data_IF_803212599654
#
_entry.id   IF_803212599654
#
_cell.length_a   1.000
_cell.length_b   1.000
_cell.length_c   1.000
_cell.angle_alpha   90.00
_cell.angle_beta   90.00
_cell.angle_gamma   90.00
#
_symmetry.space_group_name_H-M   'P 1'
#
loop_
_entity.id
_entity.type
_entity.pdbx_description
1 polymer ?
#
# COMPACT_ATOMS: atom_id res chain seq x y z
N UNK A 1 23.60 -42.39 36.48
CA UNK A 1 22.99 -41.01 36.59
C UNK A 1 22.52 -40.29 34.92
N UNK A 2 21.85 -40.48 34.47
CA UNK A 2 21.51 -40.14 32.99
C UNK A 2 20.85 -39.05 33.20
N UNK A 3 21.19 -37.80 32.46
CA UNK A 3 21.15 -36.24 32.27
C UNK A 3 19.79 -36.33 31.42
N UNK A 4 18.56 -35.40 31.69
CA UNK A 4 17.74 -35.73 30.64
C UNK A 4 17.73 -34.73 29.56
N UNK A 5 17.73 -35.00 28.13
CA UNK A 5 17.83 -34.50 26.73
C UNK A 5 16.75 -33.64 27.17
N UNK A 6 16.89 -31.91 27.29
CA UNK A 6 15.99 -31.00 26.81
C UNK A 6 15.76 -30.86 24.94
N UNK A 7 14.22 -31.63 25.03
CA UNK A 7 14.06 -30.91 23.50
C UNK A 7 13.76 -29.57 22.77
N UNK A 8 14.97 -29.23 21.67
CA UNK A 8 14.68 -27.90 21.01
C UNK A 8 13.47 -27.78 20.59
N UNK A 9 12.32 -27.43 20.93
CA UNK A 9 11.35 -26.98 20.28
C UNK A 9 11.57 -25.92 18.65
N UNK A 10 12.02 -26.32 17.32
CA UNK A 10 11.94 -25.77 16.20
C UNK A 10 10.35 -25.15 15.89
N UNK A 11 10.49 -24.28 15.96
CA UNK A 11 9.23 -23.74 15.57
C UNK A 11 9.60 -23.69 14.05
N UNK A 12 8.94 -24.56 13.42
CA UNK A 12 8.80 -24.58 11.98
C UNK A 12 7.60 -24.13 11.27
N UNK A 13 7.52 -22.88 10.70
CA UNK A 13 6.54 -22.99 9.97
C UNK A 13 5.92 -23.69 8.37
N UNK A 14 5.25 -24.83 9.24
CA UNK A 14 4.58 -25.58 8.04
C UNK A 14 3.37 -24.75 7.96
N UNK A 15 3.08 -24.75 6.92
CA UNK A 15 2.28 -24.67 5.98
C UNK A 15 0.92 -24.16 6.76
N UNK A 16 0.13 -23.23 6.30
CA UNK A 16 -1.13 -23.16 6.69
C UNK A 16 -2.03 -23.44 5.77
N UNK A 17 -2.83 -25.11 6.14
CA UNK A 17 -3.69 -25.57 5.02
C UNK A 17 -4.25 -24.71 4.11
N UNK A 18 -4.77 -24.57 2.93
CA UNK A 18 -5.96 -23.96 2.15
C UNK A 18 -7.02 -24.66 2.40
N UNK A 19 -7.91 -24.23 2.93
CA UNK A 19 -9.13 -25.17 3.25
C UNK A 19 -9.22 -24.68 1.52
N UNK A 20 -9.17 -26.08 1.05
CA UNK A 20 -9.73 -26.16 -0.38
C UNK A 20 -11.57 -26.44 0.14
N UNK A 21 -12.77 -26.27 -0.66
CA UNK A 21 -14.27 -26.45 -0.16
C UNK A 21 -13.95 -28.18 -1.25
N UNK A 22 -14.25 -29.46 -0.08
CA UNK A 22 -13.92 -30.59 -0.86
C UNK A 22 -15.80 -30.92 -1.97
N UNK A 23 -15.83 -30.49 -2.66
CA UNK A 23 -16.58 -30.73 -3.44
C UNK A 23 -17.02 -32.15 -3.91
N UNK A 24 -16.35 -33.25 -3.43
CA UNK A 24 -16.76 -35.06 -3.61
C UNK A 24 -17.88 -35.50 -2.32
N UNK A 25 -17.99 -34.85 -1.63
CA UNK A 25 -19.37 -35.43 -0.61
C UNK A 25 -20.38 -35.25 -0.75
N UNK A 26 -21.31 -34.39 -2.07
CA UNK A 26 -22.72 -34.25 -1.59
C UNK A 26 -23.46 -35.73 -2.37
N UNK A 27 -23.19 -36.58 -1.85
CA UNK A 27 -23.99 -37.95 -2.46
C UNK A 27 -24.20 -38.95 -1.49
N UNK A 28 -24.76 -38.71 -0.14
CA UNK A 28 -24.91 -39.83 1.09
C UNK A 28 -25.98 -38.61 2.31
N UNK A 29 -26.78 -38.42 2.07
CA UNK A 29 -27.56 -37.96 2.97
C UNK A 29 -28.78 -38.10 2.73
N UNK A 30 -29.58 -39.04 3.07
CA UNK A 30 -31.32 -39.40 3.15
C UNK A 30 -32.05 -38.35 3.60
N UNK A 31 -33.07 -37.85 2.68
CA UNK A 31 -33.81 -36.82 3.61
C UNK A 31 -34.32 -37.44 5.05
N UNK A 32 -34.03 -36.45 6.05
CA UNK A 32 -34.80 -37.17 7.61
C UNK A 32 -35.77 -35.67 7.41
N UNK A 33 -37.12 -35.87 8.22
CA UNK A 33 -37.62 -34.79 7.82
C UNK A 33 -37.76 -33.23 8.64
N UNK A 34 -38.43 -32.40 8.30
CA UNK A 34 -38.63 -31.02 8.80
C UNK A 34 -38.18 -30.91 10.41
N UNK A 35 -37.13 -30.41 10.01
CA UNK A 35 -36.95 -29.59 11.20
C UNK A 35 -36.42 -27.71 11.10
N UNK A 36 -36.97 -27.07 11.05
CA UNK A 36 -36.53 -25.62 10.46
C UNK A 36 -36.09 -25.00 12.05
N UNK A 37 -35.63 -25.55 12.78
CA UNK A 37 -34.76 -25.51 13.90
C UNK A 37 -33.60 -24.53 14.19
N UNK A 38 -32.82 -25.34 12.93
CA UNK A 38 -31.76 -25.18 12.99
C UNK A 38 -30.79 -23.23 12.56
N UNK A 39 -32.20 -22.57 11.83
CA UNK A 39 -31.45 -21.19 11.07
C UNK A 39 -32.00 -20.34 12.16
N UNK A 40 -33.31 -20.76 13.29
CA UNK A 40 -33.70 -19.76 14.45
C UNK A 40 -32.66 -19.62 15.57
N UNK A 41 -32.15 -20.70 15.71
CA UNK A 41 -31.22 -20.65 16.78
C UNK A 41 -29.45 -19.80 16.77
N UNK A 42 -29.48 -19.28 15.61
CA UNK A 42 -27.79 -18.44 15.32
C UNK A 42 -28.63 -17.14 15.59
N UNK A 43 -29.51 -16.29 15.08
CA UNK A 43 -30.49 -15.49 15.61
C UNK A 43 -30.06 -14.52 16.79
N UNK A 44 -30.73 -15.90 17.94
CA UNK A 44 -30.44 -14.98 19.47
C UNK A 44 -30.24 -14.83 20.07
N UNK A 45 -28.49 -14.83 19.70
CA UNK A 45 -27.44 -14.50 20.74
C UNK A 45 -26.50 -13.22 19.92
N UNK A 46 -27.12 -12.92 18.97
CA UNK A 46 -26.38 -11.70 18.13
C UNK A 46 -26.08 -10.40 19.51
N UNK A 47 -25.61 -9.66 19.43
CA UNK A 47 -25.32 -8.57 20.63
C UNK A 47 -26.54 -7.50 19.97
N UNK A 48 -27.19 -6.89 21.41
CA UNK A 48 -28.43 -5.97 20.84
C UNK A 48 -27.52 -4.58 20.68
N UNK A 49 -28.19 -3.68 20.17
CA UNK A 49 -28.07 -2.02 19.73
C UNK A 49 -27.60 -1.67 21.09
N UNK A 50 -27.80 -2.15 22.56
CA UNK A 50 -27.47 -1.27 24.02
C UNK A 50 -26.19 -1.87 24.65
N UNK A 51 -26.14 -3.31 24.33
CA UNK A 51 -24.61 -4.37 24.18
C UNK A 51 -23.12 -3.58 23.69
N UNK A 52 -23.83 -3.06 22.19
CA UNK A 52 -22.97 -2.70 21.35
C UNK A 52 -22.31 -1.05 21.49
N UNK A 53 -23.46 -0.64 22.07
CA UNK A 53 -23.39 0.97 22.52
C UNK A 53 -22.51 1.10 23.98
N UNK A 54 -22.46 0.05 24.79
CA UNK A 54 -21.49 -0.27 26.12
C UNK A 54 -20.40 -0.55 25.80
N UNK A 55 -20.45 -1.59 24.75
CA UNK A 55 -19.10 -2.06 24.17
C UNK A 55 -18.71 -1.52 22.89
N UNK A 56 -18.21 -0.54 22.79
CA UNK A 56 -18.26 0.38 21.22
C UNK A 56 -17.03 -0.79 20.24
N UNK A 57 -15.85 -0.99 20.88
CA UNK A 57 -14.61 -2.19 19.96
C UNK A 57 -15.76 -3.25 19.32
N UNK A 58 -16.74 -3.87 19.87
CA UNK A 58 -17.36 -4.72 19.55
C UNK A 58 -18.05 -4.54 18.25
N UNK A 59 -18.26 -3.43 17.41
CA UNK A 59 -18.79 -3.23 16.75
C UNK A 59 -17.83 -3.14 15.40
N UNK A 60 -16.72 -3.39 15.40
CA UNK A 60 -15.72 -3.55 14.42
C UNK A 60 -15.82 -5.14 13.94
N UNK A 61 -15.86 -5.77 15.24
CA UNK A 61 -16.07 -7.35 14.92
C UNK A 61 -17.01 -7.92 13.66
N UNK A 62 -18.25 -6.48 13.27
CA UNK A 62 -19.38 -6.89 12.76
C UNK A 62 -18.99 -6.81 11.19
N UNK A 63 -17.83 -6.51 11.02
CA UNK A 63 -17.02 -6.23 9.73
C UNK A 63 -16.45 -7.65 9.25
N UNK A 64 -16.97 -7.90 8.13
CA UNK A 64 -15.92 -9.29 7.75
C UNK A 64 -14.61 -8.92 7.96
N UNK A 65 -13.49 -10.48 8.79
CA UNK A 65 -12.08 -9.95 8.63
C UNK A 65 -11.43 -9.52 7.79
N UNK A 66 -11.87 -10.34 6.71
CA UNK A 66 -10.81 -9.75 5.66
C UNK A 66 -11.22 -8.26 4.92
N UNK A 67 -12.39 -7.77 5.45
CA UNK A 67 -12.20 -6.01 4.37
C UNK A 67 -12.03 -5.30 6.43
N UNK A 68 -11.97 -5.76 7.51
CA UNK A 68 -11.28 -5.09 8.53
C UNK A 68 -10.15 -5.22 8.48
N UNK A 69 -9.51 -6.53 7.62
CA UNK A 69 -7.69 -6.48 7.81
C UNK A 69 -7.44 -5.36 6.89
N UNK A 70 -8.26 -5.22 5.14
CA UNK A 70 -8.26 -4.61 4.00
C UNK A 70 -7.59 -3.15 4.78
N UNK A 71 -8.94 -2.81 5.66
CA UNK A 71 -9.23 -1.60 5.93
C UNK A 71 -7.98 -1.10 6.81
N UNK A 72 -7.63 -1.77 7.87
CA UNK A 72 -6.26 -1.27 8.78
C UNK A 72 -4.80 -1.44 7.39
N UNK A 73 -4.99 -2.21 6.61
CA UNK A 73 -4.12 -1.83 5.58
C UNK A 73 -4.00 -0.43 5.43
N UNK A 74 -5.43 -0.33 4.72
CA UNK A 74 -5.30 1.13 4.41
C UNK A 74 -5.15 2.51 4.88
N UNK A 75 -5.59 2.49 5.97
CA UNK A 75 -5.40 3.09 7.42
C UNK A 75 -4.01 3.63 7.75
N UNK A 76 -3.21 2.49 7.96
CA UNK A 76 -1.69 2.47 8.06
C UNK A 76 -1.48 2.87 7.09
N UNK A 77 -1.18 2.27 5.69
CA UNK A 77 -0.79 3.40 4.74
C UNK A 77 -0.96 4.86 4.36
N UNK A 78 -2.39 5.11 4.94
CA UNK A 78 -3.07 6.89 5.16
C UNK A 78 -1.94 7.37 6.31
N UNK A 79 -1.82 6.60 7.37
CA UNK A 79 -1.49 7.65 8.21
C UNK A 79 0.43 7.27 8.14
N UNK A 80 1.27 6.48 7.49
CA UNK A 80 2.74 6.71 6.99
C UNK A 80 2.61 7.82 6.10
N UNK A 81 1.47 7.73 4.77
CA UNK A 81 1.41 8.70 4.03
C UNK A 81 1.71 10.12 4.18
N UNK A 82 0.93 10.69 5.65
CA UNK A 82 0.15 11.79 6.10
C UNK A 82 1.62 12.02 7.41
N UNK A 83 2.39 11.61 7.86
CA UNK A 83 3.79 11.81 8.49
C UNK A 83 4.53 12.03 7.89
N UNK A 84 4.92 11.49 6.63
CA UNK A 84 5.61 11.44 5.96
C UNK A 84 5.38 12.21 4.47
N UNK A 85 4.46 13.10 4.84
CA UNK A 85 3.88 14.13 3.50
C UNK A 85 5.10 15.47 3.37
N UNK A 86 5.39 15.63 5.05
CA UNK A 86 6.70 16.82 4.44
C UNK A 86 7.88 16.67 3.36
N UNK A 87 8.13 15.37 3.43
CA UNK A 87 9.69 15.01 2.95
C UNK A 87 8.76 14.55 1.25
N UNK A 88 7.85 14.08 1.22
CA UNK A 88 7.43 13.55 -0.14
C UNK A 88 6.84 14.99 -0.93
N UNK A 89 6.66 15.46 -0.28
CA UNK A 89 6.34 17.73 -0.90
C UNK A 89 7.85 18.13 -1.74
N UNK A 90 8.47 17.92 -0.97
CA UNK A 90 10.33 18.62 -0.55
C UNK A 90 10.75 17.68 -1.76
N UNK A 91 10.57 16.47 -2.16
CA UNK A 91 10.93 15.41 -3.00
C UNK A 91 10.29 16.20 -4.26
N UNK A 92 8.80 15.88 -4.75
CA UNK A 92 8.56 16.75 -5.66
C UNK A 92 8.90 18.03 -6.00
N UNK A 93 9.13 18.96 -5.39
CA UNK A 93 9.22 19.91 -5.21
C UNK A 93 10.80 20.05 -5.87
N UNK A 94 11.64 19.53 -5.77
CA UNK A 94 13.17 19.11 -6.03
C UNK A 94 13.00 18.37 -7.32
N UNK A 95 12.07 17.43 -7.44
CA UNK A 95 12.23 16.51 -8.91
C UNK A 95 11.80 17.63 -10.41
N UNK A 96 10.98 18.66 -9.76
CA UNK A 96 9.83 19.79 -10.98
C UNK A 96 10.49 21.08 -11.06
N UNK A 97 12.17 21.42 -10.35
CA UNK A 97 12.43 22.66 -9.92
C UNK A 97 12.76 22.91 -11.49
N UNK A 98 13.32 22.64 -12.04
CA UNK A 98 14.54 22.77 -13.25
C UNK A 98 12.83 23.10 -14.48
N UNK A 99 11.64 22.79 -14.35
CA UNK A 99 10.63 23.26 -14.97
C UNK A 99 9.82 24.35 -14.70
N UNK A 100 10.06 24.85 -13.19
CA UNK A 100 9.27 26.15 -12.59
C UNK A 100 10.43 27.01 -12.69
N UNK A 101 11.60 26.71 -12.61
CA UNK A 101 12.41 28.02 -12.29
C UNK A 101 12.92 28.65 -13.96
N UNK A 102 13.28 29.28 -14.73
CA UNK A 102 14.03 29.85 -15.84
C UNK A 102 15.64 28.83 -15.52
N UNK A 103 15.74 29.30 -17.01
CA UNK A 103 16.81 28.47 -17.56
C UNK A 103 18.34 28.73 -16.78
N UNK A 104 18.61 30.02 -16.47
CA UNK A 104 19.57 30.13 -15.91
C UNK A 104 19.46 29.25 -14.27
N UNK A 105 18.60 29.78 -13.91
CA UNK A 105 18.59 29.12 -12.44
C UNK A 105 18.15 27.70 -12.38
N UNK A 106 17.82 27.15 -13.23
CA UNK A 106 17.25 25.82 -13.39
C UNK A 106 19.02 25.17 -13.12
N UNK A 107 19.75 25.74 -14.12
CA UNK A 107 21.61 24.72 -13.21
C UNK A 107 21.94 24.98 -11.74
N UNK A 108 21.11 25.85 -11.18
CA UNK A 108 21.50 25.82 -9.88
C UNK A 108 20.30 24.90 -8.70
N UNK A 109 20.74 24.13 -8.58
CA UNK A 109 20.28 22.81 -8.23
C UNK A 109 19.36 23.18 -6.55
N UNK A 110 18.06 23.29 -6.19
CA UNK A 110 18.04 23.40 -5.09
C UNK A 110 18.28 22.76 -3.66
N UNK A 111 19.03 22.72 -2.82
CA UNK A 111 19.07 22.00 -1.96
C UNK A 111 18.13 21.43 -1.17
N UNK A 112 18.28 20.42 -0.56
CA UNK A 112 17.16 19.89 0.63
C UNK A 112 16.89 20.52 1.45
N UNK A 113 17.82 21.52 2.77
CA UNK A 113 17.60 22.41 3.90
C UNK A 113 17.21 23.29 2.71
N UNK A 114 17.24 23.90 1.95
CA UNK A 114 16.54 25.21 1.09
C UNK A 114 15.39 24.77 0.51
N UNK A 115 15.30 24.21 -0.27
CA UNK A 115 13.84 23.88 -0.62
C UNK A 115 12.86 23.49 0.95
N UNK A 116 13.19 22.58 1.84
CA UNK A 116 12.29 22.62 2.88
C UNK A 116 12.28 23.86 3.80
N UNK A 117 13.23 25.12 4.06
CA UNK A 117 12.95 26.39 4.76
C UNK A 117 12.02 27.38 3.28
N UNK A 118 11.84 26.88 2.55
CA UNK A 118 11.55 28.15 1.48
C UNK A 118 10.14 27.50 1.45
N UNK A 119 9.79 26.39 1.66
CA UNK A 119 8.31 25.71 2.11
C UNK A 119 7.38 26.53 2.93
N UNK A 120 8.54 26.55 4.06
CA UNK A 120 7.77 26.92 5.56
C UNK A 120 7.85 28.54 5.53
N UNK A 121 8.64 29.18 4.68
CA UNK A 121 8.45 30.23 4.57
C UNK A 121 7.66 30.69 3.84
N UNK A 122 7.19 30.65 2.43
CA UNK A 122 6.61 30.98 1.54
C UNK A 122 4.75 30.46 1.87
N UNK A 123 4.66 28.86 2.73
CA UNK A 123 3.26 28.69 2.64
C UNK A 123 2.95 28.36 4.07
N UNK A 124 3.99 28.31 5.02
CA UNK A 124 3.81 27.60 6.55
C UNK A 124 3.59 26.63 6.75
N UNK A 125 4.03 26.23 8.01
CA UNK A 125 3.35 24.74 8.42
C UNK A 125 2.48 24.11 7.80
N UNK A 126 1.06 24.36 7.09
CA UNK A 126 0.04 24.11 6.59
C UNK A 126 0.76 23.09 4.92
N UNK A 127 1.84 24.37 4.54
CA UNK A 127 2.43 23.86 3.32
C UNK A 127 2.52 22.36 3.07
N UNK A 128 3.11 21.72 3.83
CA UNK A 128 3.78 20.81 4.13
C UNK A 128 3.04 19.44 3.53
N UNK A 129 1.86 19.49 4.08
CA UNK A 129 1.17 19.08 3.76
C UNK A 129 -0.24 19.15 2.53
N UNK A 130 0.19 20.13 1.60
CA UNK A 130 -0.11 20.03 0.57
C UNK A 130 -0.28 19.32 -0.59
N UNK A 131 -1.74 18.79 -1.10
CA UNK A 131 -1.53 18.04 -1.57
C UNK A 131 -1.72 15.75 -1.22
N UNK A 132 -1.36 16.11 0.37
CA UNK A 132 -1.80 14.70 1.13
C UNK A 132 -3.00 14.18 0.82
N UNK A 133 -4.19 14.92 0.87
CA UNK A 133 -5.01 14.43 1.01
C UNK A 133 -5.25 13.65 -0.34
N UNK A 134 -5.37 14.28 -1.38
CA UNK A 134 -5.57 13.24 -2.67
C UNK A 134 -4.09 12.14 -2.98
N UNK A 135 -3.06 11.53 -2.22
CA UNK A 135 -2.64 11.03 -1.98
C UNK A 135 -3.47 9.48 -1.00
N UNK A 136 -3.73 10.23 -0.34
CA UNK A 136 -4.58 9.60 1.19
C UNK A 136 -6.08 8.84 0.47
N UNK A 137 -6.76 9.53 -0.33
CA UNK A 137 -7.83 9.09 -1.07
C UNK A 137 -7.68 8.18 -1.90
N UNK A 138 -6.02 8.25 -2.56
CA UNK A 138 -5.63 7.08 -3.63
C UNK A 138 -5.25 6.06 -2.83
N UNK A 139 -5.32 5.55 -1.49
CA UNK A 139 -4.44 4.61 -0.97
C UNK A 139 -5.61 3.23 -1.06
N UNK A 140 -6.69 3.52 -0.94
CA UNK A 140 -8.08 2.49 -0.77
C UNK A 140 -8.28 2.19 -2.23
N UNK A 141 -7.99 3.13 -3.36
CA UNK A 141 -8.64 2.21 -4.77
C UNK A 141 -8.07 1.56 -5.40
N UNK A 142 -6.03 2.37 -4.93
CA UNK A 142 -4.83 1.51 -5.65
C UNK A 142 -4.89 0.26 -5.17
N UNK A 143 -4.85 0.08 -3.73
CA UNK A 143 -5.03 -1.40 -2.88
C UNK A 143 -6.04 -2.04 -3.32
N UNK A 144 -7.17 -1.45 -3.59
CA UNK A 144 -8.00 -2.74 -3.79
C UNK A 144 -8.32 -2.85 -5.55
N UNK A 145 -8.03 -2.28 -6.49
CA UNK A 145 -7.67 -2.59 -7.52
C UNK A 145 -6.12 -3.10 -8.01
N UNK A 146 -5.04 -3.13 -7.22
CA UNK A 146 -4.22 -4.21 -7.08
C UNK A 146 -4.52 -5.53 -6.48
N UNK A 147 -5.19 -5.76 -5.56
CA UNK A 147 -5.43 -6.94 -5.00
C UNK A 147 -6.29 -7.50 -6.29
N UNK A 148 -7.29 -6.78 -6.52
CA UNK A 148 -8.39 -7.57 -8.01
C UNK A 148 -7.04 -8.21 -8.77
N UNK A 149 -6.76 -7.02 -9.35
CA UNK A 149 -6.23 -7.54 -10.54
C UNK A 149 -5.05 -8.66 -10.42
N UNK A 150 -4.15 -8.35 -9.12
CA UNK A 150 -3.24 -9.72 -8.73
C UNK A 150 -4.21 -10.84 -8.99
N UNK A 151 -5.29 -11.24 -8.25
CA UNK A 151 -6.08 -12.42 -8.02
C UNK A 151 -5.90 -12.73 -9.72
N UNK A 152 -6.52 -11.91 -10.45
CA UNK A 152 -6.86 -11.87 -11.60
C UNK A 152 -5.32 -12.55 -12.60
N UNK A 153 -4.89 -12.05 -12.67
CA UNK A 153 -3.50 -11.77 -12.92
C UNK A 153 -2.67 -13.51 -12.83
N UNK A 154 -2.72 -13.44 -11.08
CA UNK A 154 -2.01 -15.04 -10.69
C UNK A 154 -3.07 -16.04 -11.51
N UNK A 155 -4.57 -16.07 -11.83
CA UNK A 155 -5.15 -17.27 -12.23
C UNK A 155 -4.55 -17.09 -13.46
N UNK A 156 -4.26 -16.28 -14.72
CA UNK A 156 -4.01 -16.03 -15.54
C UNK A 156 -2.73 -16.75 -16.24
N UNK A 157 -1.73 -16.40 -15.30
CA UNK A 157 -0.38 -16.71 -15.37
C UNK A 157 -0.09 -18.28 -14.74
N UNK A 158 -1.06 -18.88 -14.58
CA UNK A 158 -1.01 -20.56 -13.41
C UNK A 158 -0.60 -21.27 -14.65
N UNK A 159 0.22 -22.04 -14.56
CA UNK A 159 0.42 -23.10 -15.91
C UNK A 159 -0.21 -24.18 -15.72
N UNK A 160 -0.04 -25.42 -16.40
CA UNK A 160 -1.00 -26.44 -16.78
C UNK A 160 -0.94 -27.16 -15.54
N UNK A 161 0.06 -27.10 -14.59
CA UNK A 161 0.35 -27.87 -13.39
C UNK A 161 0.09 -27.07 -12.07
N UNK A 162 -0.78 -26.34 -12.11
CA UNK A 162 -1.35 -25.44 -11.04
C UNK A 162 -0.27 -25.02 -10.37
N UNK A 163 0.74 -24.98 -10.73
CA UNK A 163 1.64 -24.07 -9.70
C UNK A 163 2.07 -22.71 -10.57
N UNK A 164 2.43 -21.48 -9.63
CA UNK A 164 2.44 -20.30 -10.42
C UNK A 164 4.35 -20.26 -10.67
N UNK A 165 4.90 -20.28 -11.53
CA UNK A 165 6.38 -20.20 -11.20
C UNK A 165 6.69 -18.37 -10.91
N UNK A 166 7.92 -18.42 -10.73
CA UNK A 166 8.49 -17.39 -9.94
C UNK A 166 8.36 -16.14 -10.89
N UNK A 167 8.69 -16.62 -12.40
CA UNK A 167 8.40 -15.49 -13.24
C UNK A 167 7.44 -14.78 -13.33
N UNK A 168 5.50 -15.96 -13.38
CA UNK A 168 4.49 -15.95 -12.96
C UNK A 168 4.25 -14.97 -11.95
N UNK A 169 4.66 -15.20 -10.52
CA UNK A 169 4.28 -13.88 -9.91
C UNK A 169 4.84 -12.36 -10.02
N UNK A 170 5.86 -12.39 -10.58
CA UNK A 170 6.25 -11.27 -10.91
C UNK A 170 6.16 -10.34 -12.07
N UNK A 171 5.60 -11.14 -12.94
CA UNK A 171 4.75 -10.43 -14.34
C UNK A 171 2.67 -10.65 -13.79
N UNK A 172 2.36 -11.02 -12.58
CA UNK A 172 1.13 -11.14 -11.95
C UNK A 172 1.11 -9.41 -11.28
N UNK A 173 2.63 -9.70 -10.10
CA UNK A 173 2.54 -8.18 -9.72
C UNK A 173 3.01 -6.82 -10.36
N UNK A 174 3.96 -7.34 -11.33
CA UNK A 174 4.02 -5.57 -12.49
C UNK A 174 2.38 -5.92 -13.52
N UNK A 175 1.89 -6.51 -13.59
CA UNK A 175 0.61 -6.41 -14.13
C UNK A 175 -0.16 -5.70 -13.52
N UNK A 176 -0.71 -6.22 -12.65
CA UNK A 176 -1.18 -5.76 -11.50
C UNK A 176 -1.01 -4.25 -10.76
N UNK A 177 0.60 -4.14 -10.78
CA UNK A 177 0.51 -2.44 -10.39
C UNK A 177 0.98 -1.83 -11.40
N UNK A 178 0.81 -2.36 -12.99
CA UNK A 178 0.24 -1.17 -13.91
C UNK A 178 -1.17 -0.99 -14.20
N UNK A 179 -1.92 -2.14 -13.78
CA UNK A 179 -3.58 -2.14 -14.01
C UNK A 179 -3.83 -0.80 -12.98
N UNK A 180 -3.58 -1.21 -11.81
CA UNK A 180 -3.59 -0.26 -10.13
C UNK A 180 -3.67 1.38 -10.99
N UNK A 181 -1.71 1.72 -11.17
CA UNK A 181 -1.72 2.82 -11.40
C UNK A 181 -2.59 3.19 -12.54
N UNK A 182 -2.78 2.78 -13.61
CA UNK A 182 -3.72 3.06 -14.96
C UNK A 182 -4.87 4.03 -14.29
N UNK A 183 -5.59 2.94 -13.57
CA UNK A 183 -7.02 3.20 -12.89
C UNK A 183 -6.86 4.64 -12.10
N UNK A 184 -6.12 4.47 -11.17
CA UNK A 184 -5.13 5.68 -10.05
C UNK A 184 -4.60 6.97 -10.66
N UNK A 185 -4.88 7.23 -12.18
CA UNK A 185 -3.26 7.88 -12.26
C UNK A 185 -3.75 9.35 -12.16
N UNK A 186 -5.14 9.64 -12.50
CA UNK A 186 -5.91 10.45 -12.53
C UNK A 186 -5.84 11.36 -11.29
N UNK A 187 -5.64 10.58 -10.11
CA UNK A 187 -5.51 10.94 -8.62
C UNK A 187 -3.83 11.73 -8.37
N UNK A 188 -2.89 10.85 -9.18
CA UNK A 188 -1.44 11.01 -9.02
C UNK A 188 -0.51 12.25 -9.46
N UNK A 189 -1.77 12.30 -10.85
CA UNK A 189 -1.65 13.81 -11.20
C UNK A 189 -2.06 15.08 -10.43
N UNK A 190 -3.45 15.27 -10.35
CA UNK A 190 -3.68 16.13 -9.44
C UNK A 190 -3.47 15.85 -8.18
N UNK A 191 -2.62 15.15 -7.21
CA UNK A 191 -1.33 15.62 -6.29
C UNK A 191 -0.27 15.72 -6.68
N UNK A 192 0.08 16.31 -7.74
CA UNK A 192 1.25 16.36 -8.03
C UNK A 192 1.34 18.17 -8.40
N UNK A 193 0.25 18.12 -9.24
CA UNK A 193 0.07 19.45 -9.32
C UNK A 193 -1.02 20.42 -8.20
N UNK A 194 -1.38 19.91 -6.97
CA UNK A 194 -1.30 20.48 -5.99
C UNK A 194 -0.51 21.22 -5.05
N UNK A 195 0.42 19.76 -5.13
CA UNK A 195 1.33 20.10 -3.81
C UNK A 195 2.79 21.53 -4.75
N UNK A 196 3.21 20.54 -5.70
CA UNK A 196 3.60 22.30 -6.37
C UNK A 196 3.76 22.92 -6.88
N UNK A 197 2.55 23.39 -7.19
CA UNK A 197 1.41 24.56 -8.07
C UNK A 197 1.18 25.58 -7.04
N UNK A 198 1.66 26.72 -7.34
CA UNK A 198 1.10 27.69 -5.91
C UNK A 198 -0.27 27.96 -6.03
N UNK A 199 -0.47 28.30 -7.67
CA UNK A 199 -1.70 28.65 -7.87
C UNK A 199 -3.14 27.58 -7.73
N UNK A 200 -2.98 27.03 -7.17
CA UNK A 200 -3.92 25.63 -6.30
C UNK A 200 -4.15 25.72 -4.74
N UNK A 201 -5.06 25.93 -4.84
CA UNK A 201 -5.85 25.59 -3.16
C UNK A 201 -6.22 24.42 -2.86
N UNK A 202 -7.36 23.80 -3.65
CA UNK A 202 -7.99 22.23 -3.54
C UNK A 202 -8.16 21.71 -4.79
N UNK A 203 -8.34 20.48 -4.84
CA UNK A 203 -8.54 18.82 -5.67
C UNK A 203 -9.13 19.55 -6.66
N UNK A 204 -10.36 20.02 -6.10
CA UNK A 204 -11.62 20.73 -7.44
C UNK A 204 -10.83 21.65 -7.47
N UNK A 205 -10.31 22.61 -7.72
CA UNK A 205 -9.76 23.79 -8.15
C UNK A 205 -8.99 23.11 -9.60
N UNK A 206 -7.90 22.06 -9.09
CA UNK A 206 -7.00 21.72 -10.07
C UNK A 206 -8.31 21.08 -10.83
N UNK A 207 -8.86 19.66 -10.78
CA UNK A 207 -9.35 19.13 -11.41
C UNK A 207 -10.27 19.95 -12.45
N UNK A 208 -11.12 20.82 -12.24
CA UNK A 208 -11.91 21.51 -13.38
C UNK A 208 -10.78 22.67 -14.16
N UNK A 209 -9.85 22.74 -13.19
CA UNK A 209 -8.79 24.03 -14.35
C UNK A 209 -7.91 22.97 -15.57
N UNK A 210 -7.91 22.17 -15.34
CA UNK A 210 -7.42 20.57 -15.74
C UNK A 210 -7.88 20.57 -16.85
N UNK A 211 -9.50 20.60 -16.59
CA UNK A 211 -10.46 19.81 -17.46
C UNK A 211 -11.00 21.41 -18.56
N UNK A 212 -11.10 22.20 -17.98
CA UNK A 212 -11.10 23.42 -19.07
C UNK A 212 -10.32 23.85 -19.69
N UNK A 213 -8.92 24.05 -19.29
CA UNK A 213 -7.77 24.17 -19.93
C UNK A 213 -7.32 23.34 -20.69
N UNK A 214 -6.81 21.97 -20.55
CA UNK A 214 -5.57 21.20 -20.93
C UNK A 214 -6.71 19.93 -21.68
N UNK A 215 -8.09 19.93 -20.88
CA UNK A 215 -8.79 18.60 -21.19
C UNK A 215 -8.35 16.77 -20.56
N UNK A 216 -9.65 16.38 -20.77
CA UNK A 216 -9.35 14.84 -20.73
C UNK A 216 -7.87 14.15 -20.75
N UNK A 217 -6.96 14.41 -21.84
CA UNK A 217 -5.86 13.64 -21.86
C UNK A 217 -4.72 14.40 -20.65
N UNK A 218 -4.53 15.65 -19.99
CA UNK A 218 -3.50 16.11 -18.94
C UNK A 218 -4.03 15.15 -17.87
N UNK A 219 -5.23 14.50 -17.47
CA UNK A 219 -5.07 13.48 -16.79
C UNK A 219 -4.65 12.01 -16.58
N UNK A 220 -3.76 12.17 -17.66
CA UNK A 220 -2.62 10.80 -18.39
C UNK A 220 -1.29 11.00 -18.57
N UNK A 221 -1.47 12.49 -18.39
CA UNK A 221 0.53 13.16 -19.15
C UNK A 221 1.24 12.02 -18.17
N UNK A 222 2.17 11.58 -18.41
CA UNK A 222 3.22 10.71 -18.07
C UNK A 222 3.21 9.08 -17.78
N UNK A 223 1.92 8.54 -18.14
CA UNK A 223 2.21 7.57 -17.73
C UNK A 223 2.74 6.52 -18.01
N UNK A 224 3.04 6.81 -19.64
CA UNK A 224 4.40 6.09 -20.17
C UNK A 224 5.33 5.76 -19.53
N UNK A 225 5.89 6.57 -18.67
CA UNK A 225 7.14 6.25 -17.98
C UNK A 225 6.55 5.94 -16.83
N UNK A 226 5.56 6.20 -16.40
CA UNK A 226 5.18 5.37 -14.77
C UNK A 226 4.72 3.52 -15.16
N UNK A 227 4.34 3.29 -16.37
CA UNK A 227 4.17 1.83 -17.10
C UNK A 227 5.53 1.01 -16.77
N UNK A 228 6.13 2.33 -17.77
CA UNK A 228 7.83 1.59 -17.96
C UNK A 228 8.68 1.39 -17.19
N UNK A 229 8.01 1.91 -15.90
CA UNK A 229 9.07 2.08 -14.94
C UNK A 229 9.48 0.52 -13.61
N UNK A 230 7.64 0.74 -13.64
CA UNK A 230 7.29 -0.68 -12.97
C UNK A 230 7.72 -2.10 -12.94
N UNK A 231 7.92 -2.11 -14.17
CA UNK A 231 8.65 -3.55 -14.69
C UNK A 231 10.29 -3.67 -14.14
N UNK A 232 11.20 -2.54 -14.49
CA UNK A 232 12.20 -2.63 -14.33
C UNK A 232 12.81 -2.57 -12.68
N UNK A 233 11.83 -2.03 -12.01
CA UNK A 233 11.92 -2.04 -10.55
C UNK A 233 11.62 -3.09 -10.09
N UNK A 234 10.31 -3.61 -10.55
CA UNK A 234 10.40 -5.66 -9.83
C UNK A 234 11.11 -6.20 -10.14
N UNK A 235 12.09 -6.16 -11.46
CA UNK A 235 12.63 -6.94 -11.95
C UNK A 235 14.10 -6.56 -11.29
N UNK A 236 14.81 -5.82 -10.79
CA UNK A 236 16.00 -4.99 -10.16
C UNK A 236 15.91 -5.25 -8.44
N UNK A 237 14.74 -5.04 -8.20
CA UNK A 237 14.63 -5.37 -7.06
C UNK A 237 13.98 -7.00 -6.30
N UNK A 238 13.54 -7.64 -6.94
CA UNK A 238 13.73 -9.37 -6.82
C UNK A 238 15.43 -9.50 -7.15
N UNK A 239 15.61 -9.12 -8.09
CA UNK A 239 17.41 -9.53 -8.82
C UNK A 239 18.47 -9.37 -7.19
N UNK A 240 18.14 -7.79 -6.95
CA UNK A 240 19.18 -8.01 -6.39
C UNK A 240 18.58 -8.36 -5.01
N UNK A 241 17.59 -8.26 -4.30
CA UNK A 241 16.88 -9.39 -3.45
C UNK A 241 17.80 -10.91 -3.17
N UNK A 242 17.51 -11.24 -4.47
CA UNK A 242 18.25 -12.96 -4.44
C UNK A 242 19.66 -12.85 -4.13
N UNK A 243 20.15 -11.82 -5.09
CA UNK A 243 21.19 -11.89 -4.92
C UNK A 243 22.25 -11.57 -3.57
N UNK A 244 21.41 -10.89 -3.13
CA UNK A 244 22.01 -10.28 -1.19
C UNK A 244 21.45 -11.78 -0.44
N UNK A 245 20.58 -12.04 -0.82
CA UNK A 245 19.85 -13.42 -0.24
C UNK A 245 21.27 -14.69 -0.27
N UNK A 246 21.86 -14.92 -1.33
CA UNK A 246 22.93 -16.13 -2.00
C UNK A 246 23.66 -15.70 -0.88
N UNK A 247 24.21 -14.45 -0.98
CA UNK A 247 25.48 -13.93 -0.39
C UNK A 247 25.57 -13.92 0.77
N UNK A 248 24.66 -14.31 2.25
CA UNK A 248 24.60 -14.17 3.00
C UNK A 248 24.90 -15.26 3.53
N UNK A 249 25.90 -15.57 4.57
CA UNK A 249 26.27 -16.96 5.46
C UNK A 249 25.22 -17.37 5.64
N UNK A 250 24.52 -18.80 5.94
CA UNK A 250 23.66 -19.64 5.82
C UNK A 250 23.18 -19.71 7.07
N UNK A 251 23.98 -18.87 8.27
CA UNK A 251 23.45 -19.38 9.36
C UNK A 251 22.65 -17.59 9.62
N UNK A 252 23.01 -16.58 9.34
CA UNK A 252 22.25 -15.49 9.00
C UNK A 252 20.53 -15.56 8.12
N UNK A 253 20.75 -16.29 6.76
CA UNK A 253 19.74 -16.12 6.11
C UNK A 253 18.37 -16.80 5.81
N UNK A 254 18.27 -17.70 7.30
CA UNK A 254 17.06 -17.72 7.58
C UNK A 254 16.38 -16.73 8.77
N UNK A 255 17.29 -15.71 9.00
CA UNK A 255 16.94 -14.55 10.50
C UNK A 255 15.59 -13.92 9.91
N UNK A 256 14.96 -13.14 10.58
CA UNK A 256 13.97 -12.18 10.13
C UNK A 256 14.72 -10.78 9.90
N UNK A 257 15.45 -11.02 10.99
CA UNK A 257 16.00 -9.32 10.57
C UNK A 257 16.85 -9.31 9.29
N UNK A 258 17.45 -10.18 8.63
CA UNK A 258 18.21 -10.40 7.53
C UNK A 258 17.41 -10.30 6.88
N UNK A 259 17.02 -10.99 6.36
CA UNK A 259 15.75 -10.64 5.61
C UNK A 259 14.93 -9.18 5.29
N UNK A 260 14.60 -8.38 6.02
CA UNK A 260 14.26 -6.89 6.37
C UNK A 260 15.40 -6.36 5.84
N UNK A 261 16.36 -6.69 6.32
CA UNK A 261 18.01 -5.85 5.95
C UNK A 261 18.24 -5.75 4.24
N UNK A 262 17.79 -7.12 3.50
CA UNK A 262 17.80 -7.80 2.25
C UNK A 262 16.76 -6.80 1.24
N UNK A 263 15.98 -6.87 1.73
CA UNK A 263 14.51 -6.23 1.23
C UNK A 263 14.92 -4.80 1.41
N UNK A 264 15.81 -3.99 2.05
CA UNK A 264 16.14 -2.81 2.03
C UNK A 264 17.05 -2.18 1.21
N UNK A 265 17.77 -3.17 1.36
CA UNK A 265 18.88 -2.80 0.47
C UNK A 265 18.10 -3.20 -1.08
N UNK A 266 17.99 -4.16 -1.50
CA UNK A 266 17.22 -4.40 -2.65
C UNK A 266 15.85 -3.48 -3.05
N UNK A 267 15.64 -2.44 -2.22
CA UNK A 267 14.56 -1.77 -2.66
C UNK A 267 15.48 -0.69 -3.09
N UNK A 268 16.49 0.10 -2.09
CA UNK A 268 17.51 1.16 -2.55
C UNK A 268 18.05 0.98 -3.61
N UNK A 269 18.63 -0.10 -3.79
CA UNK A 269 19.63 -0.32 -5.50
C UNK A 269 17.93 0.03 -6.24
N UNK A 270 17.15 -0.84 -6.40
CA UNK A 270 15.96 -0.65 -7.14
C UNK A 270 15.48 1.03 -7.59
N UNK A 271 15.87 1.43 -6.41
CA UNK A 271 15.25 2.84 -6.40
C UNK A 271 16.20 3.71 -7.03
N UNK A 272 16.96 3.66 -6.73
CA UNK A 272 18.37 4.44 -7.43
C UNK A 272 18.34 4.44 -8.89
N UNK A 273 18.38 2.85 -9.30
CA UNK A 273 18.54 2.68 -10.66
C UNK A 273 17.12 3.32 -11.74
N UNK A 274 16.12 2.84 -10.71
CA UNK A 274 15.18 3.43 -11.39
C UNK A 274 14.75 4.90 -11.29
N UNK A 275 15.18 5.03 -11.04
CA UNK A 275 14.74 7.17 -9.88
C UNK A 275 15.17 7.89 -11.16
N UNK A 276 15.84 7.90 -12.22
CA UNK A 276 15.83 9.00 -13.69
C UNK A 276 14.02 8.93 -14.08
N UNK A 277 13.69 7.39 -14.42
CA UNK A 277 12.17 7.14 -14.72
C UNK A 277 11.31 8.08 -13.84
N UNK A 278 11.58 7.89 -12.45
CA UNK A 278 10.94 8.37 -11.48
C UNK A 278 10.36 10.05 -11.83
N UNK A 279 12.06 10.93 -12.10
CA UNK A 279 11.92 12.43 -11.81
C UNK A 279 11.17 12.25 -13.85
N UNK A 280 11.80 11.62 -14.89
CA UNK A 280 10.91 12.21 -16.16
C UNK A 280 9.42 12.17 -15.82
N UNK A 281 8.69 10.99 -15.58
CA UNK A 281 7.73 11.41 -15.15
C UNK A 281 6.96 12.19 -14.07
N UNK A 282 7.57 12.85 -13.30
CA UNK A 282 7.16 13.81 -12.40
C UNK A 282 7.22 14.92 -13.46
N UNK A 283 8.26 15.20 -14.18
CA UNK A 283 8.26 16.35 -15.10
C UNK A 283 7.25 16.48 -15.73
N UNK A 284 6.97 15.07 -16.91
CA UNK A 284 5.76 14.91 -17.68
C UNK A 284 4.49 15.23 -17.15
N UNK A 285 4.06 14.71 -16.05
CA UNK A 285 2.86 15.23 -15.06
C UNK A 285 2.68 16.72 -15.10
N UNK A 286 3.71 17.82 -14.82
CA UNK A 286 4.03 19.59 -14.76
C UNK A 286 2.86 19.82 -16.24
N UNK A 287 2.25 20.60 -15.23
CA UNK A 287 1.92 21.82 -16.86
C UNK A 287 2.50 22.36 -17.32
N UNK A 288 2.38 22.49 -19.23
CA UNK A 288 3.17 23.07 -19.69
C UNK A 288 4.54 22.66 -20.21
N UNK A 289 4.44 21.26 -19.62
CA UNK A 289 6.03 20.71 -19.91
C UNK A 289 5.94 20.59 -21.57
N UNK A 290 7.21 20.68 -21.71
CA UNK A 290 7.63 20.70 -23.18
C UNK A 290 7.61 19.41 -23.83
N UNK A 291 7.73 18.53 -23.06
CA UNK A 291 7.97 16.91 -22.97
C UNK A 291 6.99 16.46 -23.81
N UNK A 292 6.80 15.49 -24.55
CA UNK A 292 5.61 14.77 -25.44
C UNK A 292 6.36 12.89 -24.85
N UNK A 293 7.51 13.12 -25.18
CA UNK A 293 8.06 11.49 -25.02
C UNK A 293 8.79 11.07 -24.12
N UNK A 294 9.03 9.76 -23.54
CA UNK A 294 10.27 9.57 -22.41
C UNK A 294 11.75 10.27 -23.00
N UNK A 295 11.64 9.62 -24.68
CA UNK A 295 12.58 9.66 -25.69
C UNK A 295 13.11 11.51 -25.69
N UNK A 296 12.42 12.45 -25.74
CA UNK A 296 12.60 13.65 -25.49
C UNK A 296 12.78 14.25 -24.68
N UNK A 297 12.28 13.70 -23.16
CA UNK A 297 12.08 14.40 -21.78
C UNK A 297 13.82 14.01 -21.46
N UNK A 298 13.79 12.71 -21.52
CA UNK A 298 15.15 12.18 -21.31
C UNK A 298 16.59 13.01 -21.59
N UNK A 299 17.03 13.15 -22.82
CA UNK A 299 18.03 14.15 -23.46
C UNK A 299 17.76 15.49 -23.17
N UNK A 300 16.17 16.34 -22.78
CA UNK A 300 16.19 17.53 -22.73
C UNK A 300 16.12 17.82 -21.15
N UNK A 301 16.44 16.82 -20.06
CA UNK A 301 16.68 17.04 -18.75
C UNK A 301 18.18 17.00 -18.52
N UNK A 302 18.97 15.87 -19.27
CA UNK A 302 20.29 15.68 -18.76
C UNK A 302 21.03 17.07 -19.57
N UNK A 303 20.54 17.89 -21.03
CA UNK A 303 21.07 18.75 -21.36
C UNK A 303 21.10 20.38 -20.63
N UNK A 304 19.53 20.27 -20.29
CA UNK A 304 19.18 21.49 -19.14
C UNK A 304 19.54 21.38 -17.87
N UNK A 305 19.80 20.50 -17.05
CA UNK A 305 19.95 19.86 -15.73
C UNK A 305 21.28 19.41 -15.16
N UNK A 306 21.65 18.59 -16.57
CA UNK A 306 23.18 17.81 -16.15
C UNK A 306 22.42 16.45 -15.77
N UNK A 307 23.11 15.11 -15.82
CA UNK A 307 23.05 13.70 -15.53
C UNK A 307 22.52 13.84 -13.61
N UNK A 308 23.22 15.05 -13.05
CA UNK A 308 22.69 15.13 -11.62
C UNK A 308 20.67 15.46 -11.65
N UNK A 309 20.76 16.33 -12.99
CA UNK A 309 19.33 16.74 -12.90
C UNK A 309 18.06 15.72 -12.34
N UNK A 310 18.40 14.32 -13.04
CA UNK A 310 17.72 13.43 -12.77
C UNK A 310 17.82 12.44 -11.45
N UNK A 311 18.46 12.69 -10.64
CA UNK A 311 18.23 12.56 -9.16
C UNK A 311 18.03 13.22 -8.59
N UNK A 312 17.75 14.50 -8.89
CA UNK A 312 17.01 15.94 -7.73
C UNK A 312 15.68 15.16 -6.96
N UNK A 313 16.22 15.13 -5.56
CA UNK A 313 14.82 14.87 -4.78
C UNK A 313 15.43 13.11 -4.28
N UNK A 314 16.31 13.02 -4.28
CA UNK A 314 16.85 11.65 -4.12
C UNK A 314 17.20 11.65 -2.34
N UNK A 315 17.46 12.38 -1.80
CA UNK A 315 17.83 12.39 -0.67
C UNK A 315 16.65 12.47 -0.09
N UNK A 316 15.92 13.56 0.04
CA UNK A 316 13.90 13.09 0.76
C UNK A 316 13.48 11.75 0.12
N UNK A 317 13.61 11.06 -0.46
CA UNK A 317 13.45 9.78 -0.61
C UNK A 317 13.77 9.03 -0.01
N UNK A 318 15.22 8.77 -0.41
CA UNK A 318 15.54 7.97 0.70
C UNK A 318 15.52 8.24 2.12
N UNK A 319 15.64 9.58 2.62
CA UNK A 319 14.90 9.87 4.19
C UNK A 319 14.23 9.14 4.43
N UNK A 320 12.70 9.54 4.07
CA UNK A 320 11.87 8.78 3.86
C UNK A 320 11.69 7.07 3.95
N UNK A 321 11.92 6.51 3.18
CA UNK A 321 11.61 5.35 3.49
C UNK A 321 11.59 4.51 4.31
N UNK A 322 12.61 4.40 5.57
CA UNK A 322 12.54 4.06 6.90
C UNK A 322 11.53 4.21 7.60
N UNK A 323 11.06 5.58 7.91
CA UNK A 323 10.21 6.13 8.30
C UNK A 323 8.52 5.82 8.21
N UNK A 324 8.64 5.77 6.69
CA UNK A 324 7.39 5.60 6.58
C UNK A 324 6.69 3.94 6.63
N UNK A 325 8.41 3.13 5.88
CA UNK A 325 7.88 1.34 6.53
C UNK A 325 7.51 0.84 7.54
N UNK A 326 8.59 1.85 8.46
CA UNK A 326 8.51 1.77 10.43
C UNK A 326 6.76 1.68 10.57
N UNK A 327 6.21 3.41 10.43
CA UNK A 327 5.22 3.47 10.39
C UNK A 327 3.71 2.79 10.44
N UNK A 328 4.21 2.18 8.82
CA UNK A 328 3.10 1.92 8.14
C UNK A 328 2.74 0.17 9.17
N UNK A 329 3.68 -0.30 9.40
CA UNK A 329 4.10 -1.59 10.00
C UNK A 329 3.51 -1.49 11.74
N UNK A 330 4.39 -0.56 12.31
CA UNK A 330 3.59 -0.12 13.56
C UNK A 330 1.94 0.04 13.87
N UNK A 331 1.95 0.72 12.40
CA UNK A 331 0.35 1.37 12.74
C UNK A 331 -0.63 0.14 12.41
N UNK A 332 -0.35 -0.80 11.06
CA UNK A 332 -0.77 -2.02 10.61
C UNK A 332 -1.42 -3.09 11.85
N UNK A 333 0.26 -3.02 12.52
CA UNK A 333 -0.07 -4.05 14.19
C UNK A 333 -1.03 -3.40 15.17
N UNK A 334 -0.80 -2.23 15.18
CA UNK A 334 -2.05 -1.66 16.45
C UNK A 334 -3.53 -2.05 15.97
N UNK A 335 -3.58 -1.79 14.46
CA UNK A 335 -4.42 -2.13 13.69
C UNK A 335 -5.47 -3.26 13.84
N UNK A 336 -4.94 -4.48 13.65
CA UNK A 336 -4.69 -6.08 14.03
C UNK A 336 -4.96 -6.14 15.62
N UNK A 337 -4.08 -5.26 16.55
CA UNK A 337 -4.75 -5.88 18.01
C UNK A 337 -5.98 -5.29 18.03
N UNK A 338 -6.21 -4.12 17.49
CA UNK A 338 -7.59 -3.69 17.82
C UNK A 338 -8.79 -4.60 17.12
N UNK A 339 -8.58 -5.16 15.86
CA UNK A 339 -9.13 -6.09 15.23
C UNK A 339 -9.63 -7.32 16.25
N UNK A 340 -8.41 -7.95 16.97
CA UNK A 340 -8.58 -8.94 17.64
C UNK A 340 -9.23 -8.60 19.18
N UNK A 341 -9.11 -7.63 19.40
CA UNK A 341 -9.61 -6.93 20.95
C UNK A 341 -11.27 -7.30 20.67
N UNK A 342 -11.39 -6.66 19.31
CA UNK A 342 -12.73 -6.94 18.95
C UNK A 342 -13.54 -8.30 18.75
N UNK A 343 -12.63 -8.85 18.32
CA UNK A 343 -13.22 -10.00 18.05
C UNK A 343 -13.51 -10.78 19.69
N UNK A 344 -12.55 -10.66 20.37
CA UNK A 344 -12.52 -11.03 22.04
C UNK A 344 -13.66 -10.40 22.48
N UNK A 345 -14.25 -9.27 22.56
CA UNK A 345 -14.99 -8.44 23.38
C UNK A 345 -16.32 -9.23 22.58
N UNK A 346 -16.42 -8.83 21.33
CA UNK A 346 -17.89 -9.97 20.95
C UNK A 346 -17.78 -10.83 21.05
N UNK A 347 -16.59 -12.22 21.42
CA UNK A 347 -17.30 -13.32 21.79
C UNK A 347 -17.68 -13.30 23.08
N UNK A 348 -16.93 -12.25 23.70
CA UNK A 348 -17.47 -12.11 24.92
C UNK A 348 -19.07 -11.80 25.62
N UNK A 349 -19.38 -11.14 24.76
CA UNK A 349 -20.83 -10.61 24.85
C UNK A 349 -21.73 -11.81 23.94
N UNK A 350 -21.46 -12.61 23.27
CA UNK A 350 -22.13 -13.57 22.71
C UNK A 350 -22.57 -14.92 24.11
N UNK A 351 -20.85 -14.88 24.86
CA UNK A 351 -21.17 -16.01 25.48
C UNK A 351 -21.96 -15.56 27.17
N UNK A 352 -22.25 -14.29 27.14
CA UNK A 352 -22.92 -13.45 28.29
C UNK A 352 -24.25 -13.57 27.98
N UNK A 353 -24.64 -13.75 26.92
CA UNK A 353 -25.97 -13.92 26.71
C UNK A 353 -26.45 -15.33 26.17
N UNK A 354 -25.81 -15.88 25.63
CA UNK A 354 -26.02 -17.73 26.16
C UNK A 354 -26.03 -18.15 27.79
N UNK A 355 -25.15 -17.65 28.11
CA UNK A 355 -25.48 -17.59 29.69
C UNK A 355 -26.61 -17.38 30.34
N UNK A 356 -27.03 -15.98 29.94
CA UNK A 356 -28.33 -15.84 30.93
C UNK A 356 -29.41 -16.37 29.85
N UNK A 357 -29.68 -16.80 28.97
CA UNK A 357 -30.40 -18.01 28.52
C UNK A 357 -30.85 -19.04 28.79
N UNK A 358 -29.44 -19.87 29.52
CA UNK A 358 -29.48 -20.92 30.60
C UNK A 358 -30.19 -20.53 31.77
N UNK A 359 -29.87 -19.54 32.07
CA UNK A 359 -30.43 -19.36 33.59
C UNK A 359 -31.68 -19.02 33.33
N UNK A 360 -32.44 -18.27 32.24
CA UNK A 360 -34.00 -18.71 32.03
C UNK A 360 -34.25 -19.19 31.87
N UNK A 361 -33.78 -20.98 30.92
CA UNK A 361 -34.48 -21.39 31.05
C UNK A 361 -34.70 -22.51 32.47
N UNK A 362 -33.83 -22.29 32.82
CA UNK A 362 -33.90 -23.30 34.51
C UNK A 362 -34.87 -23.06 35.08
N UNK A 363 -35.07 -21.06 35.04
CA UNK A 363 -35.72 -20.51 35.96
C UNK A 363 -36.83 -20.78 35.82
N UNK A 364 -37.44 -21.30 34.54
CA UNK A 364 -39.04 -21.39 34.01
C UNK A 364 -39.00 -23.02 33.53
N UNK A 365 -38.21 -23.62 34.28
CA UNK A 365 -38.21 -25.53 34.07
C UNK A 365 -38.86 -25.78 35.69
N UNK A 366 -38.74 -24.38 36.45
CA UNK A 366 -39.37 -25.25 38.02
C UNK A 366 -40.76 -24.52 38.20
#
# INVERSE_FOLDING_TARGET
MSKPQMKKATLTWKHIPELQPDHNNLSKCRPCGSNGFATVSMLEFEPTAAQLLKHPLAIVALVPKDAAVFAAGAFSGAAAKTVTAPLDRIKLIMQTHGLRVGQESAKKAIGFVQAFVSVGKQEGLKGYWKGNFAQVVRVLPYSAVQLFAYDTYKKLFRGTDGELSIIGRLAAGACAGMTSTFVTYPLDVLRLRLAVDPGYQTMTDVCFKMLKEEGLGSFYRGLGPSLIGIAPYVAVNFCVFDLVKKSLPEKFRNRPEASIMTAFVAASIATLTCYPLDTVRRQMQMRGTPYKTILDAFPAIVARDGVAGLYRGFVPNALKTLPNSSIKLTTFDAMKRLISASEIEFQRILEENRSEQKQGANASAF
#
